data_IF_056000113375
#
_entry.id   IF_056000113375
#
_cell.length_a   1.000
_cell.length_b   1.000
_cell.length_c   1.000
_cell.angle_alpha   90.00
_cell.angle_beta   90.00
_cell.angle_gamma   90.00
#
_symmetry.space_group_name_H-M   'P 1'
#
loop_
_entity.id
_entity.type
_entity.pdbx_description
1 polymer ?
#
# COMPACT_ATOMS: atom_id res chain seq x y z
N UNK A 1 8.34 10.90 -28.06
CA UNK A 1 9.04 10.76 -27.26
C UNK A 1 7.65 9.82 -26.79
N UNK A 2 7.48 8.53 -26.72
CA UNK A 2 6.35 7.78 -25.93
C UNK A 2 6.20 8.05 -24.98
N UNK A 3 4.96 8.25 -24.35
CA UNK A 3 4.58 8.26 -22.72
C UNK A 3 4.25 7.25 -22.61
N UNK A 4 4.96 6.68 -22.18
CA UNK A 4 4.83 4.83 -20.98
C UNK A 4 3.52 4.90 -20.15
N UNK A 5 2.33 5.32 -20.60
CA UNK A 5 1.76 4.86 -19.55
C UNK A 5 1.75 3.70 -18.98
N UNK A 6 2.22 3.72 -17.82
CA UNK A 6 2.77 3.03 -17.07
C UNK A 6 1.18 2.13 -16.44
N UNK A 7 1.24 0.80 -16.63
CA UNK A 7 -0.31 -0.05 -16.46
C UNK A 7 -0.49 0.25 -15.04
N UNK A 8 -1.84 1.21 -15.32
CA UNK A 8 -2.94 1.05 -14.01
C UNK A 8 -2.98 0.47 -13.17
N UNK A 9 -2.46 1.11 -11.70
CA UNK A 9 -2.39 0.51 -10.64
C UNK A 9 -3.69 -0.82 -10.69
N UNK A 10 -3.25 -1.93 -9.92
CA UNK A 10 -4.46 -3.19 -10.50
C UNK A 10 -5.56 -2.61 -9.42
N UNK A 11 -5.03 -1.93 -8.32
CA UNK A 11 -5.28 -2.26 -7.28
C UNK A 11 -5.45 -0.34 -6.31
N UNK A 12 -6.46 0.08 -6.71
CA UNK A 12 -6.20 1.30 -5.72
C UNK A 12 -6.87 1.44 -4.28
N UNK A 13 -6.49 1.63 -3.06
CA UNK A 13 -7.30 2.19 -1.89
C UNK A 13 -8.25 3.18 -1.99
N UNK A 14 -8.93 3.61 -1.38
CA UNK A 14 -9.18 4.72 -1.43
C UNK A 14 -8.59 5.98 -0.52
N UNK A 15 -8.79 7.23 -0.67
CA UNK A 15 -8.03 8.10 0.02
C UNK A 15 -7.80 7.70 1.36
N UNK A 16 -6.71 7.62 2.06
CA UNK A 16 -6.20 7.40 3.52
C UNK A 16 -6.38 8.81 4.68
N UNK A 17 -7.12 8.38 5.19
CA UNK A 17 -6.84 9.70 6.16
C UNK A 17 -5.39 9.70 7.22
N UNK A 18 -4.83 10.70 7.70
CA UNK A 18 -3.99 10.67 8.43
C UNK A 18 -3.79 9.73 10.03
N UNK A 19 -4.87 9.86 10.12
CA UNK A 19 -5.53 8.72 11.52
C UNK A 19 -4.87 7.10 11.10
N UNK A 20 -5.84 7.29 9.46
CA UNK A 20 -5.74 5.69 9.18
C UNK A 20 -4.38 5.32 9.00
N UNK A 21 -4.30 6.65 8.25
CA UNK A 21 -2.36 5.97 7.97
C UNK A 21 -1.03 5.74 8.99
N UNK A 22 -1.32 6.72 9.96
CA UNK A 22 -1.17 6.41 11.78
C UNK A 22 -1.17 5.21 12.21
N UNK A 23 -2.48 4.29 12.05
CA UNK A 23 -2.96 3.19 12.63
C UNK A 23 -2.38 2.20 11.85
N UNK A 24 -2.20 2.36 10.63
CA UNK A 24 -1.39 1.18 9.57
C UNK A 24 -0.09 1.19 10.21
N UNK A 25 0.12 2.42 9.95
CA UNK A 25 1.93 2.71 10.41
C UNK A 25 2.27 1.89 11.64
N UNK A 26 1.23 1.56 12.81
CA UNK A 26 1.62 0.82 13.73
C UNK A 26 1.42 -0.35 13.97
N UNK A 27 0.24 -0.80 13.24
CA UNK A 27 0.24 -2.70 12.69
C UNK A 27 1.74 -2.92 11.77
N UNK A 28 2.12 -2.37 11.06
CA UNK A 28 3.32 -2.59 10.13
C UNK A 28 4.38 -2.75 10.77
N UNK A 29 4.69 -1.93 12.18
CA UNK A 29 5.37 -2.17 13.25
C UNK A 29 5.59 -3.37 13.87
N UNK A 30 4.17 -3.72 14.87
CA UNK A 30 4.30 -4.27 15.85
C UNK A 30 2.97 -5.69 15.54
N UNK A 31 2.11 -6.32 14.08
CA UNK A 31 1.61 -7.16 13.96
C UNK A 31 2.70 -8.25 14.00
N UNK A 32 2.20 -9.42 14.67
CA UNK A 32 3.00 -10.72 14.96
C UNK A 32 2.05 -11.48 13.76
N UNK A 33 1.08 -11.26 13.27
CA UNK A 33 0.36 -11.99 12.38
C UNK A 33 0.90 -11.90 10.72
N UNK A 34 1.56 -12.59 10.82
CA UNK A 34 1.64 -12.31 8.93
C UNK A 34 1.47 -11.56 7.76
N UNK A 35 -0.08 -12.36 8.06
CA UNK A 35 -1.01 -11.80 6.74
C UNK A 35 -1.24 -10.48 7.27
N UNK A 36 -1.87 -9.34 8.74
CA UNK A 36 -2.14 -8.86 8.66
C UNK A 36 -1.21 -7.44 8.55
N UNK A 37 0.22 -8.18 8.56
CA UNK A 37 1.18 -7.43 8.40
C UNK A 37 1.20 -6.70 7.22
N UNK A 38 1.21 -7.95 6.16
CA UNK A 38 1.65 -7.56 4.46
C UNK A 38 0.28 -6.59 4.44
N UNK A 39 -1.18 -7.06 3.97
CA UNK A 39 -2.21 -5.98 4.06
C UNK A 39 -1.98 -4.63 4.67
N UNK A 40 -1.37 -4.61 6.14
CA UNK A 40 -0.92 -3.04 6.43
C UNK A 40 0.06 -2.22 5.34
N UNK A 41 1.22 -3.24 5.13
CA UNK A 41 1.86 -2.51 4.22
C UNK A 41 1.82 -2.20 2.98
N UNK A 42 0.85 -3.39 2.31
CA UNK A 42 0.12 -3.15 0.99
C UNK A 42 -0.47 -1.85 1.05
N UNK A 43 -1.87 -1.77 2.12
CA UNK A 43 -2.32 -0.43 2.01
C UNK A 43 -1.59 0.59 2.02
N UNK A 44 -0.53 0.52 2.62
CA UNK A 44 0.27 2.27 2.97
C UNK A 44 0.79 2.29 1.75
N UNK A 45 1.34 1.35 0.84
CA UNK A 45 2.02 1.35 -0.32
C UNK A 45 1.27 2.17 -1.69
N UNK A 46 -0.10 1.25 -1.19
CA UNK A 46 -0.77 2.13 -2.46
C UNK A 46 -1.45 3.04 -1.99
N UNK A 47 -1.28 3.12 -0.52
CA UNK A 47 -2.26 5.15 -0.62
C UNK A 47 -1.03 5.54 -1.26
N UNK A 48 0.08 5.90 -0.90
CA UNK A 48 1.45 6.32 -2.02
C UNK A 48 1.66 6.41 -3.53
N UNK A 49 0.47 5.28 -4.32
CA UNK A 49 0.53 5.15 -5.61
C UNK A 49 1.15 4.19 -5.91
N UNK A 50 1.82 3.26 -5.12
CA UNK A 50 2.79 2.24 -5.53
C UNK A 50 1.50 0.91 -5.85
N UNK A 51 2.49 0.18 -6.78
CA UNK A 51 1.25 -1.18 -6.93
C UNK A 51 1.66 -2.09 -6.24
N UNK A 52 0.70 -2.99 -5.90
CA UNK A 52 0.90 -4.55 -5.27
C UNK A 52 1.99 -4.61 -6.24
N UNK A 53 2.52 -4.88 -6.96
CA UNK A 53 3.06 -6.01 -8.10
C UNK A 53 4.67 -5.53 -7.66
N UNK A 54 4.92 -3.98 -7.02
CA UNK A 54 6.04 -3.52 -7.08
C UNK A 54 6.51 -3.80 -5.45
N UNK A 55 5.34 -4.14 -4.39
CA UNK A 55 5.55 -4.60 -3.47
C UNK A 55 5.67 -5.37 -2.68
N UNK A 56 5.19 -6.38 -3.78
CA UNK A 56 5.34 -8.29 -3.96
C UNK A 56 6.38 -8.41 -4.32
N UNK A 57 7.58 -8.53 -4.10
CA UNK A 57 9.15 -9.07 -4.61
C UNK A 57 9.51 -9.78 -3.87
#
# INVERSE_FOLDING_TARGET
MEVVVGRRPSVFVRPVSMEVGRRLQRISRTAKDPVRLRRAIVVLMSARGQTVKDITS
#
